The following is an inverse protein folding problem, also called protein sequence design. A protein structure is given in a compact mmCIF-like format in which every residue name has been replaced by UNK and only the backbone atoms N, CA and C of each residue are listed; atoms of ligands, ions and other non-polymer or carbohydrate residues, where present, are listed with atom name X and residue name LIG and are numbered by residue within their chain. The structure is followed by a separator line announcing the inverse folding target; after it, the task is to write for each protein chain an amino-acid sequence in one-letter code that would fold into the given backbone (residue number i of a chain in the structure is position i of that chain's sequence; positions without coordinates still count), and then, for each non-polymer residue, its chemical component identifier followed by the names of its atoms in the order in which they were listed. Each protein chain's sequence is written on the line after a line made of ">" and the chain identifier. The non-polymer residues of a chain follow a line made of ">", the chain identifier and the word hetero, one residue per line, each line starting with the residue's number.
data_IF_139169952691
#
_entry.id   IF_139169952691
#
_cell.length_a   1.000
_cell.length_b   1.000
_cell.length_c   1.000
_cell.angle_alpha   90.00
_cell.angle_beta   90.00
_cell.angle_gamma   90.00
#
_symmetry.space_group_name_H-M   'P 1'
#
loop_
_entity.id
_entity.type
_entity.pdbx_description
1 polymer ?
#
# COMPACT_ATOMS: atom_id res chain seq x y z
N UNK A 1 33.84 85.25 50.95
CA UNK A 1 34.18 83.70 50.94
C UNK A 1 33.04 82.63 50.92
N UNK A 2 32.61 81.76 50.03
CA UNK A 2 32.63 81.94 48.46
C UNK A 2 31.48 81.00 48.13
N UNK A 3 30.91 81.26 46.90
CA UNK A 3 30.31 80.27 46.21
C UNK A 3 28.83 79.62 46.78
N UNK A 4 27.89 79.37 45.84
CA UNK A 4 26.75 79.00 45.88
C UNK A 4 26.59 77.86 44.52
N UNK A 5 24.84 77.33 44.20
CA UNK A 5 24.48 76.10 45.04
C UNK A 5 24.23 75.10 44.14
N UNK A 6 23.22 74.21 44.11
CA UNK A 6 22.69 73.52 43.46
C UNK A 6 22.11 72.84 44.09
N UNK A 7 19.99 72.97 44.29
CA UNK A 7 19.32 72.43 43.44
C UNK A 7 19.21 70.73 43.17
N UNK A 8 18.32 70.42 43.62
CA UNK A 8 16.65 70.51 43.20
C UNK A 8 16.05 69.93 43.71
N UNK A 9 13.93 69.95 43.69
CA UNK A 9 12.91 69.47 44.09
C UNK A 9 12.64 67.99 43.74
N UNK A 10 12.21 67.24 44.91
CA UNK A 10 10.81 67.08 45.13
C UNK A 10 10.27 66.81 43.75
N UNK A 11 9.64 65.35 43.08
CA UNK A 11 8.13 65.30 43.04
C UNK A 11 7.61 63.33 43.54
N UNK A 12 6.53 63.11 44.45
CA UNK A 12 5.88 61.97 44.26
C UNK A 12 4.73 62.18 42.74
N UNK A 13 4.45 61.16 41.76
CA UNK A 13 3.97 59.70 42.62
C UNK A 13 4.34 58.79 40.80
N UNK A 14 4.29 57.66 40.73
CA UNK A 14 3.03 56.78 41.50
C UNK A 14 3.21 55.55 41.00
N UNK A 15 2.34 54.22 41.70
CA UNK A 15 2.41 52.87 41.44
C UNK A 15 1.76 52.59 40.15
N UNK A 16 2.02 52.27 39.39
CA UNK A 16 1.50 51.27 38.24
C UNK A 16 1.27 49.89 38.06
N UNK A 17 1.04 49.43 38.66
CA UNK A 17 1.00 47.37 38.27
C UNK A 17 0.95 47.08 36.69
N UNK A 18 2.35 47.04 36.28
CA UNK A 18 1.83 46.76 34.81
C UNK A 18 2.28 44.62 35.16
N UNK A 19 0.80 44.22 34.95
CA UNK A 19 0.68 43.09 34.03
C UNK A 19 1.75 42.80 33.05
N UNK A 20 2.93 42.55 33.19
CA UNK A 20 3.27 41.89 31.74
C UNK A 20 2.85 40.24 31.75
N UNK A 21 1.34 40.49 30.50
CA UNK A 21 1.09 39.26 30.21
C UNK A 21 2.07 38.77 29.07
N UNK A 22 3.05 37.61 29.42
CA UNK A 22 4.18 37.18 28.06
C UNK A 22 2.90 35.99 27.98
N UNK A 23 2.27 36.62 26.35
CA UNK A 23 2.25 36.20 25.52
C UNK A 23 3.28 35.26 24.86
N UNK A 24 3.72 33.82 25.41
CA UNK A 24 4.36 32.97 25.15
C UNK A 24 3.95 32.52 23.54
N UNK A 25 4.42 33.43 22.43
CA UNK A 25 4.83 33.13 20.95
C UNK A 25 5.05 31.46 20.80
N UNK A 26 4.21 30.98 20.41
CA UNK A 26 4.01 29.52 20.62
C UNK A 26 5.78 29.04 19.51
N UNK A 27 6.58 28.41 19.84
CA UNK A 27 8.40 28.28 18.79
C UNK A 27 7.86 28.37 17.66
N UNK A 28 8.24 29.16 16.74
CA UNK A 28 8.07 29.22 15.20
C UNK A 28 8.32 27.96 14.45
N UNK A 29 7.64 26.56 14.13
CA UNK A 29 8.42 25.16 13.91
C UNK A 29 8.50 25.87 12.55
N UNK A 30 10.02 25.83 12.26
CA UNK A 30 10.58 25.51 11.31
C UNK A 30 10.30 24.53 9.75
N UNK A 31 9.69 24.94 8.84
CA UNK A 31 8.58 24.16 8.31
C UNK A 31 9.76 23.49 6.98
N UNK A 32 9.04 22.91 6.40
CA UNK A 32 9.77 21.81 5.37
C UNK A 32 10.63 22.83 4.38
N UNK A 33 10.08 23.70 3.91
CA UNK A 33 10.62 24.78 3.54
C UNK A 33 12.07 24.94 3.52
N UNK A 34 12.00 25.25 4.91
CA UNK A 34 13.43 25.68 5.42
C UNK A 34 14.45 24.69 5.97
N UNK A 35 13.52 23.31 6.46
CA UNK A 35 14.61 22.58 7.12
C UNK A 35 14.85 21.71 5.63
N UNK A 36 14.34 21.81 4.29
CA UNK A 36 14.50 20.93 3.31
C UNK A 36 14.67 18.96 3.80
N UNK A 37 14.44 18.66 4.98
CA UNK A 37 14.50 17.01 5.54
C UNK A 37 13.34 17.23 6.79
N UNK A 38 12.73 15.93 6.58
CA UNK A 38 11.51 15.72 7.80
C UNK A 38 12.47 14.25 8.35
N UNK A 39 12.37 13.72 9.18
CA UNK A 39 13.04 12.21 10.06
C UNK A 39 11.70 11.84 10.99
N UNK A 40 11.36 10.36 11.04
CA UNK A 40 10.85 10.05 12.00
C UNK A 40 11.44 9.89 13.06
N UNK A 41 10.77 9.87 14.64
CA UNK A 41 11.70 10.11 15.95
C UNK A 41 12.80 9.07 15.52
N UNK A 42 12.26 8.00 15.68
CA UNK A 42 13.62 6.43 15.06
C UNK A 42 14.73 6.91 14.00
N UNK A 43 14.58 8.25 13.23
CA UNK A 43 15.26 8.40 12.03
C UNK A 43 15.74 7.46 11.31
N UNK A 44 14.59 6.33 11.19
CA UNK A 44 14.12 4.92 9.90
C UNK A 44 13.38 5.56 8.97
N UNK A 45 12.92 6.27 9.04
CA UNK A 45 12.13 6.97 7.95
C UNK A 45 12.53 8.36 7.93
N UNK A 46 12.24 8.61 6.63
CA UNK A 46 12.88 10.35 5.91
C UNK A 46 11.96 10.74 4.95
N UNK A 47 11.84 11.69 4.44
CA UNK A 47 11.54 12.93 3.90
C UNK A 47 12.68 13.91 3.67
N UNK A 48 12.92 14.03 2.43
CA UNK A 48 14.46 14.86 1.72
C UNK A 48 13.80 15.54 0.18
N UNK A 49 14.19 16.88 0.72
CA UNK A 49 14.42 17.57 -0.60
C UNK A 49 15.46 17.05 -1.55
N UNK A 50 15.67 16.98 -2.87
CA UNK A 50 16.73 17.38 -3.70
C UNK A 50 16.83 18.01 -4.33
N UNK A 51 18.29 18.98 -4.49
CA UNK A 51 18.88 20.09 -5.41
C UNK A 51 18.38 19.09 -7.33
N UNK A 52 17.37 20.17 -8.24
CA UNK A 52 17.47 19.76 -9.05
C UNK A 52 19.05 19.67 -10.07
N UNK A 53 19.62 18.28 -10.31
CA UNK A 53 20.42 18.53 -11.26
C UNK A 53 20.47 18.40 -12.64
N UNK A 54 21.32 19.14 -13.44
CA UNK A 54 21.26 19.29 -14.87
C UNK A 54 21.58 18.01 -16.03
N UNK A 55 20.76 16.79 -15.18
CA UNK A 55 20.59 15.31 -16.14
C UNK A 55 19.19 15.34 -16.52
N UNK A 56 19.52 14.76 -18.29
CA UNK A 56 18.42 14.82 -18.74
C UNK A 56 17.46 13.06 -18.17
N UNK A 57 17.48 13.54 -17.67
CA UNK A 57 17.00 12.27 -16.51
C UNK A 57 15.22 12.96 -15.38
N UNK A 58 14.50 12.64 -15.38
CA UNK A 58 12.97 13.08 -14.63
C UNK A 58 13.49 13.10 -13.60
N UNK A 59 13.09 13.92 -12.67
CA UNK A 59 13.58 13.98 -11.20
C UNK A 59 12.26 14.46 -10.18
N UNK A 60 12.07 13.63 -9.21
CA UNK A 60 11.21 14.04 -7.82
C UNK A 60 11.42 15.28 -7.49
N UNK A 61 12.79 15.44 -7.23
CA UNK A 61 13.57 16.98 -6.62
C UNK A 61 13.22 16.41 -4.77
N UNK A 62 13.30 15.18 -4.61
CA UNK A 62 12.86 14.91 -3.54
C UNK A 62 12.88 13.25 -3.62
N UNK A 63 13.74 12.59 -2.25
CA UNK A 63 13.44 11.16 -1.76
C UNK A 63 12.94 10.74 -0.68
N UNK A 64 12.28 9.92 -0.46
CA UNK A 64 12.14 9.30 1.04
C UNK A 64 11.89 8.15 1.44
N UNK A 65 11.77 7.58 2.36
CA UNK A 65 11.73 6.37 2.76
C UNK A 65 10.33 6.32 4.34
N UNK A 66 9.61 5.85 3.91
CA UNK A 66 8.26 5.56 4.75
C UNK A 66 7.56 4.32 4.89
N UNK A 67 7.21 3.67 6.01
CA UNK A 67 6.09 2.56 6.04
C UNK A 67 4.28 3.29 5.96
N UNK A 68 4.03 2.87 4.71
CA UNK A 68 2.52 2.89 5.01
C UNK A 68 1.84 1.54 4.56
N UNK A 69 0.61 1.35 5.66
CA UNK A 69 -0.46 -0.06 5.44
C UNK A 69 0.52 -1.16 5.20
N UNK A 70 1.44 -1.09 6.48
CA UNK A 70 2.81 -2.16 6.98
C UNK A 70 3.02 -2.25 5.72
N UNK A 71 3.66 -1.59 4.18
CA UNK A 71 4.20 -1.89 3.15
C UNK A 71 5.42 -0.78 3.62
N UNK A 72 7.04 -0.77 3.36
CA UNK A 72 8.09 0.43 3.57
C UNK A 72 8.25 1.12 1.96
N UNK A 73 8.01 2.18 1.65
CA UNK A 73 7.73 2.80 0.60
C UNK A 73 9.18 3.53 0.27
N UNK A 74 9.90 3.21 -0.51
CA UNK A 74 11.20 4.43 -0.91
C UNK A 74 10.75 5.53 -2.44
N UNK A 75 10.62 6.29 -2.40
CA UNK A 75 11.24 6.87 -3.17
C UNK A 75 12.13 7.72 -3.79
N UNK A 76 12.42 7.48 -5.18
CA UNK A 76 14.23 8.36 -5.81
C UNK A 76 13.82 8.83 -6.33
N UNK A 77 14.71 9.93 -6.31
CA UNK A 77 14.64 11.28 -7.37
C UNK A 77 15.01 10.75 -8.42
N UNK A 78 16.06 10.30 -8.98
CA UNK A 78 16.37 9.96 -10.23
C UNK A 78 15.06 9.12 -10.78
N UNK A 79 14.65 9.70 -12.35
CA UNK A 79 13.70 8.61 -13.12
C UNK A 79 12.17 8.26 -12.00
N UNK A 80 12.42 9.04 -10.66
CA UNK A 80 10.88 9.68 -10.55
C UNK A 80 10.62 7.90 -9.68
N UNK A 81 11.29 7.27 -9.20
CA UNK A 81 11.15 5.66 -9.15
C UNK A 81 10.18 5.67 -7.84
N UNK A 82 9.19 5.04 -7.68
CA UNK A 82 8.82 4.49 -6.02
C UNK A 82 9.13 2.78 -6.32
N UNK A 83 9.87 2.04 -4.96
CA UNK A 83 9.91 0.66 -4.74
C UNK A 83 9.32 0.70 -3.42
N UNK A 84 8.90 -0.63 -3.55
CA UNK A 84 8.34 -1.37 -2.22
C UNK A 84 9.04 -2.63 -1.66
N UNK A 85 8.92 -3.30 -1.07
CA UNK A 85 9.60 -4.11 -0.09
C UNK A 85 9.12 -5.55 -0.95
N UNK A 86 8.14 -5.59 -1.00
CA UNK A 86 7.49 -6.42 -2.11
C UNK A 86 7.62 -6.41 -3.81
N UNK A 87 8.71 -5.92 -3.79
CA UNK A 87 9.15 -5.78 -5.93
C UNK A 87 8.53 -5.19 -6.34
N UNK A 88 7.14 -4.25 -5.67
CA UNK A 88 6.79 -3.38 -6.81
C UNK A 88 7.21 -2.19 -7.41
N UNK A 89 7.58 -1.98 -8.39
CA UNK A 89 8.48 -0.86 -9.12
C UNK A 89 7.63 0.03 -10.08
N UNK A 90 7.43 1.42 -9.48
CA UNK A 90 6.54 2.41 -10.65
C UNK A 90 6.83 3.71 -10.66
N UNK A 91 6.91 4.51 -11.83
CA UNK A 91 7.12 5.54 -12.29
C UNK A 91 5.85 6.10 -11.14
N UNK A 92 6.36 7.22 -10.71
CA UNK A 92 5.12 8.18 -10.10
C UNK A 92 5.31 9.71 -10.04
N UNK A 93 4.79 10.25 -9.71
CA UNK A 93 4.94 12.08 -9.78
C UNK A 93 4.27 12.72 -8.76
N UNK A 94 4.52 13.80 -7.77
CA UNK A 94 3.43 14.50 -7.42
C UNK A 94 2.60 15.72 -8.22
N UNK A 95 1.95 16.07 -7.76
CA UNK A 95 0.86 16.92 -8.28
C UNK A 95 0.98 18.31 -7.63
N UNK A 96 0.99 18.67 -6.83
CA UNK A 96 1.31 19.87 -5.72
C UNK A 96 2.58 19.83 -4.75
N UNK A 97 3.88 19.37 -5.38
CA UNK A 97 4.67 19.26 -4.61
C UNK A 97 5.01 20.62 -3.81
N UNK A 98 4.56 21.82 -3.97
CA UNK A 98 4.18 23.04 -3.09
C UNK A 98 3.78 22.95 -1.36
N UNK A 99 2.46 21.93 -1.43
CA UNK A 99 2.20 21.79 -0.27
C UNK A 99 3.04 21.28 0.45
N UNK A 100 4.32 20.06 0.92
CA UNK A 100 4.98 19.82 1.59
C UNK A 100 5.72 20.97 1.82
N UNK A 101 5.83 21.68 1.42
CA UNK A 101 6.72 23.07 1.88
C UNK A 101 6.13 23.90 3.23
N UNK A 102 5.12 23.60 3.36
CA UNK A 102 3.78 24.31 4.53
C UNK A 102 4.26 22.98 5.56
N UNK A 103 4.26 22.05 5.48
CA UNK A 103 4.43 21.25 6.64
C UNK A 103 5.32 21.86 7.70
N UNK A 104 5.02 21.54 9.18
CA UNK A 104 6.49 21.71 10.11
C UNK A 104 6.73 20.06 10.98
N UNK A 105 6.13 18.99 10.69
CA UNK A 105 6.45 17.82 11.09
C UNK A 105 6.28 16.82 9.94
N UNK A 106 6.96 15.56 10.42
CA UNK A 106 7.29 13.92 9.23
C UNK A 106 5.71 13.66 9.12
N UNK A 107 5.18 13.49 10.45
CA UNK A 107 3.70 12.83 9.57
C UNK A 107 2.77 13.59 9.20
N UNK A 108 2.86 14.72 9.52
CA UNK A 108 2.44 15.98 8.27
C UNK A 108 2.53 15.93 6.57
N UNK A 109 3.72 15.69 6.60
CA UNK A 109 4.57 15.50 5.23
C UNK A 109 4.39 14.20 4.79
N UNK A 110 4.32 13.07 5.52
CA UNK A 110 4.04 12.18 4.97
C UNK A 110 2.67 11.88 4.85
N UNK A 111 1.75 12.68 5.30
CA UNK A 111 0.44 12.68 4.75
C UNK A 111 -0.04 13.68 3.87
N UNK A 112 0.71 14.72 3.33
CA UNK A 112 0.48 15.32 1.95
C UNK A 112 0.96 14.47 1.00
N UNK A 113 2.71 14.06 1.38
CA UNK A 113 3.27 13.20 0.18
C UNK A 113 2.08 12.03 -0.23
N UNK A 114 1.46 11.60 0.25
CA UNK A 114 0.99 9.94 0.08
C UNK A 114 -0.40 10.38 -0.36
N UNK A 115 -1.01 11.43 -0.30
CA UNK A 115 -2.07 12.30 -0.52
C UNK A 115 -1.99 12.56 -1.75
N UNK A 116 -0.48 13.17 -2.26
CA UNK A 116 -0.07 13.87 -3.66
C UNK A 116 0.33 12.79 -4.83
N UNK A 117 0.82 11.63 -4.37
CA UNK A 117 1.82 10.57 -4.85
C UNK A 117 0.82 10.10 -6.14
N UNK A 118 1.23 10.08 -7.56
CA UNK A 118 0.47 9.24 -8.25
C UNK A 118 1.39 8.36 -8.81
N UNK A 119 0.39 7.20 -9.16
CA UNK A 119 1.83 6.11 -9.56
C UNK A 119 1.09 6.52 -11.36
N UNK A 120 2.23 6.53 -11.91
CA UNK A 120 2.34 7.17 -14.10
C UNK A 120 2.50 5.73 -14.85
N UNK A 121 3.42 4.80 -14.06
CA UNK A 121 3.86 3.45 -15.05
C UNK A 121 3.76 2.74 -13.97
N UNK A 122 3.42 1.36 -13.64
CA UNK A 122 3.90 0.31 -13.11
C UNK A 122 5.10 -0.05 -14.35
N UNK A 123 6.43 -0.91 -13.63
CA UNK A 123 7.48 -1.67 -13.92
C UNK A 123 7.12 -2.75 -13.75
N UNK A 124 7.30 -2.85 -12.38
CA UNK A 124 7.38 -4.15 -12.48
C UNK A 124 5.95 -4.54 -11.08
N UNK A 125 5.12 -5.62 -11.25
CA UNK A 125 4.55 -6.21 -9.87
C UNK A 125 4.64 -7.74 -9.82
N UNK A 126 5.10 -8.50 -8.88
CA UNK A 126 5.01 -9.77 -8.72
C UNK A 126 3.41 -10.42 -8.10
N UNK A 127 2.66 -9.30 -7.58
CA UNK A 127 1.54 -9.55 -7.28
C UNK A 127 0.45 -9.56 -8.64
N UNK A 128 0.82 -9.22 -9.36
CA UNK A 128 0.13 -9.14 -10.65
C UNK A 128 0.17 -10.17 -11.85
N UNK A 129 1.62 -10.46 -11.37
CA UNK A 129 1.79 -11.74 -12.21
C UNK A 129 1.50 -12.84 -11.81
N UNK A 130 1.59 -13.09 -10.36
CA UNK A 130 0.91 -14.27 -9.96
C UNK A 130 -0.41 -14.34 -10.13
N UNK A 131 -1.16 -13.36 -9.98
CA UNK A 131 -2.36 -14.08 -10.46
C UNK A 131 -2.64 -13.76 -11.61
N UNK A 132 -2.12 -13.27 -12.42
CA UNK A 132 -2.18 -13.36 -13.96
C UNK A 132 -2.03 -14.82 -14.04
N UNK A 133 -1.11 -15.25 -13.94
CA UNK A 133 -0.56 -16.25 -14.11
C UNK A 133 -1.80 -17.94 -13.47
N UNK A 134 -1.86 -17.30 -12.10
CA UNK A 134 -3.17 -18.45 -11.48
C UNK A 134 -4.37 -18.40 -12.59
N UNK A 135 -4.61 -17.05 -12.46
CA UNK A 135 -6.10 -16.77 -13.72
C UNK A 135 -5.37 -17.68 -15.08
N UNK A 136 -4.70 -17.97 -15.59
CA UNK A 136 -4.30 -18.32 -16.85
C UNK A 136 -4.13 -20.22 -16.38
N UNK A 137 -4.12 -20.89 -15.34
CA UNK A 137 -3.87 -21.80 -15.17
C UNK A 137 -5.27 -22.06 -14.74
N UNK A 138 -6.24 -21.50 -14.19
CA UNK A 138 -8.39 -21.64 -14.20
C UNK A 138 -8.58 -21.76 -15.68
N UNK A 139 -8.57 -20.85 -16.20
CA UNK A 139 -8.91 -20.19 -17.64
C UNK A 139 -8.74 -21.85 -18.45
N UNK A 140 -6.93 -22.25 -18.20
CA UNK A 140 -6.61 -23.36 -18.62
C UNK A 140 -7.89 -24.45 -18.40
N UNK A 141 -7.84 -25.23 -16.76
CA UNK A 141 -9.00 -25.72 -16.56
C UNK A 141 -10.28 -26.10 -16.96
N UNK A 142 -11.00 -24.39 -17.00
CA UNK A 142 -12.55 -23.90 -17.42
C UNK A 142 -12.03 -25.01 -18.67
N UNK A 143 -11.42 -24.18 -19.73
CA UNK A 143 -11.68 -24.82 -21.09
C UNK A 143 -11.45 -26.21 -21.17
N UNK A 144 -10.53 -26.64 -20.70
CA UNK A 144 -10.25 -28.65 -20.65
C UNK A 144 -11.77 -28.87 -20.06
N UNK A 145 -12.21 -28.74 -18.83
CA UNK A 145 -13.80 -28.94 -18.88
C UNK A 145 -14.84 -28.70 -19.72
N UNK A 146 -14.37 -27.21 -20.06
CA UNK A 146 -15.73 -27.07 -21.40
C UNK A 146 -15.75 -27.56 -22.27
N UNK A 147 -14.71 -28.06 -23.05
CA UNK A 147 -13.98 -29.30 -24.04
C UNK A 147 -14.56 -30.01 -23.89
N UNK A 148 -14.48 -30.65 -22.38
CA UNK A 148 -15.10 -32.50 -22.05
C UNK A 148 -16.39 -32.65 -22.18
N UNK A 149 -17.40 -31.90 -22.96
CA UNK A 149 -18.49 -32.08 -23.16
C UNK A 149 -18.86 -33.77 -23.66
N UNK A 150 -17.80 -34.86 -23.41
CA UNK A 150 -18.21 -35.83 -23.37
C UNK A 150 -16.96 -36.47 -22.08
N UNK A 151 -16.52 -35.64 -20.94
CA UNK A 151 -15.97 -36.64 -19.75
C UNK A 151 -17.15 -37.40 -19.32
N UNK A 152 -17.18 -38.52 -19.87
CA UNK A 152 -17.57 -39.73 -19.37
C UNK A 152 -16.72 -40.28 -17.94
N UNK A 153 -17.95 -39.37 -17.25
CA UNK A 153 -17.47 -40.00 -15.85
C UNK A 153 -17.21 -41.04 -15.38
N UNK A 154 -17.51 -41.75 -16.13
CA UNK A 154 -18.00 -43.55 -15.24
C UNK A 154 -16.27 -43.82 -16.32
N UNK A 155 -15.92 -43.24 -17.11
CA UNK A 155 -14.38 -43.40 -18.24
C UNK A 155 -13.59 -42.74 -17.17
N UNK A 156 -13.72 -41.85 -16.95
CA UNK A 156 -12.98 -40.90 -15.78
C UNK A 156 -12.33 -41.84 -14.53
N UNK A 157 -13.74 -42.24 -13.71
CA UNK A 157 -13.49 -42.71 -12.49
C UNK A 157 -12.93 -43.94 -12.98
N UNK A 158 -12.80 -44.76 -14.14
CA UNK A 158 -12.39 -46.58 -13.98
C UNK A 158 -11.02 -45.68 -14.50
N UNK A 159 -10.23 -45.07 -15.51
CA UNK A 159 -8.98 -44.20 -15.26
C UNK A 159 -8.68 -44.22 -14.19
N UNK A 160 -9.13 -43.41 -13.10
CA UNK A 160 -8.32 -43.03 -11.99
C UNK A 160 -8.50 -44.44 -10.94
N UNK A 161 -9.18 -45.57 -11.10
CA UNK A 161 -8.95 -46.51 -10.09
C UNK A 161 -7.94 -47.52 -10.83
N UNK A 162 -8.03 -47.31 -12.38
CA UNK A 162 -6.90 -48.08 -12.92
C UNK A 162 -5.51 -47.80 -12.77
N UNK A 163 -5.44 -46.57 -12.32
CA UNK A 163 -4.04 -46.40 -13.20
C UNK A 163 -3.34 -46.09 -11.35
N UNK A 164 -2.35 -47.54 -11.40
CA UNK A 164 -1.40 -47.32 -10.25
C UNK A 164 -0.53 -46.46 -9.99
N UNK A 165 -0.24 -45.35 -10.16
CA UNK A 165 0.46 -44.41 -9.86
C UNK A 165 -0.22 -43.16 -9.17
N UNK A 166 -1.68 -43.17 -8.86
CA UNK A 166 -2.51 -42.68 -8.33
C UNK A 166 -2.71 -43.25 -6.81
N UNK A 167 -2.99 -42.81 -5.84
CA UNK A 167 -3.06 -42.88 -4.35
C UNK A 167 -4.22 -43.41 -4.17
N UNK A 168 -4.27 -44.49 -2.89
CA UNK A 168 -6.01 -45.45 -2.89
C UNK A 168 -6.80 -44.29 -2.27
N UNK A 169 -6.29 -43.02 -1.14
CA UNK A 169 -7.24 -41.87 -1.19
C UNK A 169 -7.94 -41.42 -2.60
N UNK A 170 -7.09 -41.52 -3.72
CA UNK A 170 -7.92 -41.00 -4.70
C UNK A 170 -8.26 -41.50 -5.54
N UNK A 171 -8.43 -42.90 -5.31
CA UNK A 171 -9.17 -44.02 -6.07
C UNK A 171 -10.43 -44.25 -5.01
N UNK A 172 -10.61 -44.18 -3.74
CA UNK A 172 -11.68 -44.46 -2.56
C UNK A 172 -12.21 -43.17 -3.21
N UNK A 173 -11.69 -42.14 -3.17
CA UNK A 173 -13.03 -40.27 -3.97
C UNK A 173 -13.61 -40.95 -4.66
N UNK A 174 -12.74 -41.32 -5.86
CA UNK A 174 -13.36 -42.09 -7.50
C UNK A 174 -14.63 -43.07 -7.52
N UNK A 175 -14.34 -43.89 -6.25
CA UNK A 175 -15.35 -44.90 -6.06
C UNK A 175 -16.42 -44.21 -5.62
N UNK A 176 -16.28 -43.70 -5.01
CA UNK A 176 -17.67 -42.92 -3.61
C UNK A 176 -18.97 -41.84 -5.32
N UNK A 177 -17.63 -41.70 -5.38
CA UNK A 177 -18.50 -40.22 -6.45
C UNK A 177 -19.16 -41.26 -7.39
N UNK A 178 -18.72 -42.01 -8.19
CA UNK A 178 -19.17 -42.86 -8.73
C UNK A 178 -20.82 -43.42 -8.43
N UNK A 179 -20.69 -44.04 -6.91
CA UNK A 179 -21.71 -44.80 -6.35
C UNK A 179 -22.84 -43.68 -6.51
N UNK A 180 -22.36 -42.42 -5.66
CA UNK A 180 -23.23 -41.28 -5.29
C UNK A 180 -23.66 -41.25 -6.64
N UNK A 181 -23.24 -41.42 -7.77
CA UNK A 181 -23.80 -40.49 -9.39
C UNK A 181 -24.96 -41.61 -9.53
N UNK A 182 -24.74 -42.79 -9.53
CA UNK A 182 -25.57 -43.84 -9.51
C UNK A 182 -26.71 -43.77 -8.83
N UNK A 183 -26.96 -43.27 -7.91
CA UNK A 183 -27.89 -42.77 -6.93
C UNK A 183 -28.52 -42.07 -7.33
N UNK A 184 -28.02 -40.85 -7.48
CA UNK A 184 -28.95 -39.84 -8.28
C UNK A 184 -29.73 -40.01 -9.07
N UNK A 185 -28.90 -40.87 -10.25
CA UNK A 185 -29.82 -41.17 -11.84
C UNK A 185 -30.57 -42.52 -11.73
N UNK A 186 -30.77 -43.21 -10.56
CA UNK A 186 -31.25 -44.38 -10.02
C UNK A 186 -33.24 -43.54 -9.82
N UNK A 187 -32.83 -42.70 -8.58
CA UNK A 187 -33.91 -41.59 -8.41
C UNK A 187 -34.48 -40.88 -8.93
N UNK A 188 -34.41 -40.69 -10.17
CA UNK A 188 -34.94 -40.08 -11.20
C UNK A 188 -35.58 -40.69 -12.43
N UNK A 189 -34.99 -42.34 -12.15
CA UNK A 189 -35.80 -42.82 -13.43
C UNK A 189 -36.66 -44.41 -12.58
N UNK A 190 -38.11 -43.88 -12.75
CA UNK A 190 -38.90 -44.01 -12.12
C UNK A 190 -39.35 -45.64 -12.98
N UNK A 191 -39.44 -46.49 -12.35
CA UNK A 191 -39.60 -48.10 -13.02
C UNK A 191 -40.52 -48.33 -14.45
N UNK A 192 -40.28 -49.00 -15.56
CA UNK A 192 -41.25 -49.43 -16.46
C UNK A 192 -40.90 -51.02 -16.14
N UNK A 193 -41.73 -51.56 -15.29
CA UNK A 193 -42.18 -53.07 -15.13
C UNK A 193 -42.58 -53.13 -13.42
N UNK A 194 -44.31 -52.87 -13.58
CA UNK A 194 -45.34 -53.49 -12.78
C UNK A 194 -46.58 -53.59 -13.39
N UNK A 195 -46.57 -54.49 -14.35
CA UNK A 195 -48.26 -54.65 -14.67
C UNK A 195 -48.35 -55.31 -15.98
N UNK A 196 -48.41 -56.55 -16.06
CA UNK A 196 -49.04 -57.35 -16.64
C UNK A 196 -49.33 -58.87 -15.76
N UNK A 197 -50.55 -59.14 -15.47
CA UNK A 197 -50.76 -60.25 -15.20
C UNK A 197 -50.81 -61.42 -16.10
#
# INVERSE_FOLDING_TARGET
>A
LSEMPAESHVSVCDAHTSNFNEQSVPPVQATFAQLGKFFSHNRMQYIKKRVQTKKKIDQLNLSARFTFVNMEIKLHNEGCIMTTDNNFIAIVKLEHPEQLDECSDFEQAKKVLINQLRITKIIRDDLMELRNNLRAQLVKITNMLKSSEKLNYRSLCREICMNKRISDNMKYLAKNFYSWKRQQLNEKGGSPFSGFK
#
